data_IF_809586765904
#
_entry.id   IF_809586765904
#
_cell.length_a   1.000
_cell.length_b   1.000
_cell.length_c   1.000
_cell.angle_alpha   90.00
_cell.angle_beta   90.00
_cell.angle_gamma   90.00
#
_symmetry.space_group_name_H-M   'P 1'
#
loop_
_entity.id
_entity.type
_entity.pdbx_description
1 polymer ?
#
# COMPACT_ATOMS: atom_id res chain seq x y z
N UNK A 1 71.56 38.35 -27.27
CA UNK A 1 72.63 37.82 -27.18
C UNK A 1 73.25 36.50 -26.95
N UNK A 2 74.08 36.35 -28.36
CA UNK A 2 74.73 34.65 -28.43
C UNK A 2 73.99 33.68 -28.08
N UNK A 3 74.13 32.74 -29.66
CA UNK A 3 74.82 31.81 -30.32
C UNK A 3 75.10 30.86 -29.47
N UNK A 4 75.14 29.60 -29.78
CA UNK A 4 75.37 28.75 -31.36
C UNK A 4 75.02 27.29 -31.22
N UNK A 5 74.71 27.00 -32.19
CA UNK A 5 75.21 25.74 -32.85
C UNK A 5 76.52 24.92 -32.80
N UNK A 6 75.48 23.44 -33.78
CA UNK A 6 76.93 22.68 -33.43
C UNK A 6 76.10 21.01 -33.81
N UNK A 7 75.70 21.30 -34.88
CA UNK A 7 76.31 19.81 -36.42
C UNK A 7 77.11 18.60 -35.76
N UNK A 8 76.80 17.75 -36.43
CA UNK A 8 77.56 16.83 -36.94
C UNK A 8 77.19 15.25 -37.00
N UNK A 9 76.27 14.58 -37.55
CA UNK A 9 77.02 13.65 -38.36
C UNK A 9 77.52 12.30 -37.74
N UNK A 10 76.82 11.11 -37.55
CA UNK A 10 77.17 10.21 -39.09
C UNK A 10 77.09 8.61 -38.93
N UNK A 11 76.63 8.05 -39.86
CA UNK A 11 77.18 6.48 -40.17
C UNK A 11 76.20 5.35 -39.67
N UNK A 12 75.39 5.27 -40.47
CA UNK A 12 75.68 3.41 -41.22
C UNK A 12 75.74 2.76 -40.09
N UNK A 13 74.78 1.57 -40.24
CA UNK A 13 75.01 -0.11 -40.89
C UNK A 13 74.21 -0.54 -40.77
N UNK A 14 73.39 -1.26 -41.20
CA UNK A 14 72.70 -2.55 -41.98
C UNK A 14 72.23 -3.73 -40.86
N UNK A 15 70.96 -4.32 -41.23
CA UNK A 15 70.66 -5.44 -41.21
C UNK A 15 70.58 -6.27 -39.68
N UNK A 16 69.20 -6.57 -39.47
CA UNK A 16 68.92 -8.57 -39.73
C UNK A 16 67.08 -8.04 -39.38
N UNK A 17 66.39 -8.72 -40.60
CA UNK A 17 65.48 -9.69 -40.69
C UNK A 17 65.26 -10.49 -39.89
N UNK A 18 64.44 -10.69 -39.07
CA UNK A 18 63.96 -11.37 -38.09
C UNK A 18 62.39 -11.05 -38.00
N UNK A 19 61.53 -11.99 -38.82
CA UNK A 19 59.98 -12.19 -38.08
C UNK A 19 60.19 -12.52 -37.10
N UNK A 20 59.46 -12.45 -36.46
CA UNK A 20 58.63 -12.43 -34.85
C UNK A 20 57.04 -12.57 -35.49
N UNK A 21 56.63 -13.42 -35.94
CA UNK A 21 54.96 -13.97 -35.71
C UNK A 21 54.41 -13.64 -34.54
N UNK A 22 53.91 -12.51 -34.36
CA UNK A 22 52.65 -11.92 -33.15
C UNK A 22 51.67 -13.00 -33.38
N UNK A 23 51.22 -14.17 -32.00
CA UNK A 23 50.00 -14.78 -31.86
C UNK A 23 49.24 -13.26 -32.13
N UNK A 24 47.85 -13.19 -32.73
CA UNK A 24 46.96 -12.88 -32.85
C UNK A 24 46.33 -13.47 -31.37
N UNK A 25 46.16 -12.69 -30.30
CA UNK A 25 45.28 -12.67 -29.72
C UNK A 25 43.48 -12.16 -29.73
N UNK A 26 42.41 -13.61 -29.64
CA UNK A 26 41.24 -13.22 -29.65
C UNK A 26 41.12 -12.01 -28.74
N UNK A 27 40.72 -11.09 -29.07
CA UNK A 27 39.81 -10.24 -28.58
C UNK A 27 38.53 -10.89 -28.57
N UNK A 28 38.27 -11.37 -26.52
CA UNK A 28 37.24 -11.48 -26.12
C UNK A 28 36.22 -10.48 -25.95
N UNK A 29 35.52 -10.05 -26.43
CA UNK A 29 34.43 -9.09 -26.47
C UNK A 29 33.76 -9.34 -25.31
N UNK A 30 33.82 -8.93 -24.14
CA UNK A 30 33.42 -8.97 -23.00
C UNK A 30 31.68 -8.40 -23.46
N UNK A 31 31.14 -9.34 -23.41
CA UNK A 31 29.34 -8.67 -23.56
C UNK A 31 29.21 -8.35 -22.48
N UNK A 32 29.05 -6.87 -21.60
CA UNK A 32 28.69 -6.39 -20.91
C UNK A 32 26.96 -7.15 -20.51
N UNK A 33 26.81 -8.20 -20.43
CA UNK A 33 25.64 -8.56 -19.34
C UNK A 33 24.66 -7.02 -18.93
N UNK A 34 24.61 -6.70 -19.48
CA UNK A 34 23.17 -5.50 -19.02
C UNK A 34 22.56 -6.52 -18.55
N UNK A 35 22.61 -6.27 -16.95
CA UNK A 35 21.39 -6.59 -15.94
C UNK A 35 20.59 -6.06 -16.07
N UNK A 36 19.57 -6.82 -16.70
CA UNK A 36 18.00 -6.37 -16.77
C UNK A 36 17.76 -6.29 -15.30
N UNK A 37 17.78 -5.08 -14.87
CA UNK A 37 17.13 -4.93 -13.32
C UNK A 37 15.74 -4.92 -13.29
N UNK A 38 15.12 -5.77 -13.18
CA UNK A 38 13.13 -6.19 -13.43
C UNK A 38 13.02 -5.18 -12.59
N UNK A 39 12.74 -4.05 -13.40
CA UNK A 39 11.87 -3.17 -13.21
C UNK A 39 10.62 -3.40 -12.08
N UNK A 40 10.36 -3.21 -11.01
CA UNK A 40 9.66 -3.76 -10.11
C UNK A 40 8.65 -3.08 -10.48
N UNK A 41 7.24 -3.61 -10.01
CA UNK A 41 5.76 -3.19 -10.50
C UNK A 41 5.47 -1.61 -10.20
N UNK A 42 4.73 -1.19 -10.98
CA UNK A 42 4.56 0.41 -10.81
C UNK A 42 3.03 0.78 -11.21
N UNK A 43 2.61 1.84 -10.61
CA UNK A 43 1.57 2.53 -11.13
C UNK A 43 1.50 3.31 -12.77
N UNK A 44 1.13 2.67 -13.33
CA UNK A 44 1.34 3.51 -15.00
C UNK A 44 0.16 4.64 -15.00
N UNK A 45 -1.05 4.57 -14.43
CA UNK A 45 -2.25 5.11 -14.93
C UNK A 45 -3.72 5.11 -14.19
N UNK A 46 -3.65 6.46 -13.93
CA UNK A 46 -5.27 6.44 -13.10
C UNK A 46 -6.05 7.52 -13.70
N UNK A 47 -7.41 6.69 -13.96
CA UNK A 47 -8.69 7.03 -14.41
C UNK A 47 -9.83 6.86 -13.56
N UNK A 48 -10.59 7.78 -12.97
CA UNK A 48 -11.87 8.28 -12.18
C UNK A 48 -12.71 8.57 -13.75
N UNK A 49 -14.43 7.51 -13.26
CA UNK A 49 -15.54 7.46 -14.33
C UNK A 49 -16.58 7.18 -13.32
N UNK A 50 -17.45 8.21 -13.35
CA UNK A 50 -18.88 7.86 -12.85
C UNK A 50 -19.72 6.94 -13.73
N UNK A 51 -20.24 5.97 -12.91
CA UNK A 51 -21.01 4.80 -13.62
C UNK A 51 -22.09 4.27 -13.16
N UNK A 52 -23.05 4.72 -13.42
CA UNK A 52 -24.62 4.56 -12.44
C UNK A 52 -24.72 5.11 -11.36
N UNK A 53 -23.90 6.25 -11.29
CA UNK A 53 -24.27 6.69 -9.36
C UNK A 53 -23.28 6.17 -8.56
N UNK A 54 -21.88 5.15 -9.52
CA UNK A 54 -20.95 4.96 -8.85
C UNK A 54 -19.90 5.36 -9.37
N UNK A 55 -18.52 5.43 -8.43
CA UNK A 55 -17.22 5.93 -9.06
C UNK A 55 -16.37 5.16 -9.30
N UNK A 56 -15.97 4.74 -10.13
CA UNK A 56 -15.03 3.47 -10.77
C UNK A 56 -13.36 4.33 -10.95
N UNK A 57 -12.72 4.18 -10.07
CA UNK A 57 -11.06 4.57 -10.28
C UNK A 57 -10.29 3.13 -10.43
N UNK A 58 -10.03 3.75 -12.13
CA UNK A 58 -9.32 2.58 -12.67
C UNK A 58 -7.48 2.64 -12.51
N UNK A 59 -6.66 1.84 -11.82
CA UNK A 59 -5.54 1.70 -12.03
C UNK A 59 -4.96 1.15 -12.78
N UNK A 60 -3.84 1.42 -13.94
CA UNK A 60 -3.23 0.23 -14.60
C UNK A 60 -1.79 0.19 -14.05
N UNK A 61 -1.36 -1.10 -13.81
CA UNK A 61 -0.02 -0.99 -13.92
C UNK A 61 0.80 -1.76 -14.44
N UNK A 62 2.10 -1.70 -14.32
CA UNK A 62 3.10 -2.23 -15.51
C UNK A 62 2.86 -4.22 -15.35
N UNK A 63 2.64 -4.62 -14.58
CA UNK A 63 2.27 -6.18 -14.19
C UNK A 63 0.76 -6.00 -13.53
N UNK A 64 0.94 -7.40 -13.84
CA UNK A 64 -0.28 -7.83 -12.48
C UNK A 64 0.06 -7.83 -11.41
N UNK A 65 -0.94 -7.38 -10.37
CA UNK A 65 -0.88 -7.71 -8.97
C UNK A 65 -1.59 -9.41 -8.72
N UNK A 66 -1.01 -10.25 -8.17
CA UNK A 66 -0.43 -10.92 -7.47
C UNK A 66 -2.22 -11.33 -6.63
N UNK A 67 -2.56 -10.06 -5.50
CA UNK A 67 -3.50 -10.56 -4.74
C UNK A 67 -3.90 -8.65 -4.80
N UNK A 68 -5.29 -8.78 -4.12
CA UNK A 68 -5.45 -7.35 -4.18
C UNK A 68 -4.69 -6.13 -2.63
N UNK A 69 -4.35 -5.02 -3.06
CA UNK A 69 -3.43 -4.53 -2.47
C UNK A 69 -3.83 -3.90 -1.13
N UNK A 70 -3.49 -4.00 0.17
CA UNK A 70 -4.68 -4.06 1.82
C UNK A 70 -5.25 -2.56 1.74
N UNK A 71 -6.46 -2.46 1.88
CA UNK A 71 -6.74 -1.15 2.35
C UNK A 71 -7.55 -1.00 3.54
N UNK A 72 -7.32 0.12 4.22
CA UNK A 72 -7.97 0.42 4.98
C UNK A 72 -8.33 2.23 4.74
N UNK A 73 -9.75 2.53 5.50
CA UNK A 73 -10.53 3.70 5.42
C UNK A 73 -10.46 4.41 6.83
N UNK A 74 -10.70 5.06 6.70
CA UNK A 74 -11.06 6.74 7.74
C UNK A 74 -12.00 7.74 7.30
N UNK A 75 -12.94 7.31 8.37
CA UNK A 75 -14.35 8.47 8.39
C UNK A 75 -14.31 9.73 8.45
N UNK A 76 -13.20 10.30 9.15
CA UNK A 76 -12.66 11.73 9.95
C UNK A 76 -11.07 12.11 9.70
N UNK A 77 -10.68 12.94 8.88
CA UNK A 77 -11.46 13.00 7.56
C UNK A 77 -11.64 11.75 6.74
N UNK A 78 -12.97 12.14 5.74
CA UNK A 78 -13.07 10.66 4.85
C UNK A 78 -11.83 10.16 3.97
N UNK A 79 -11.43 9.20 3.67
CA UNK A 79 -10.15 8.72 3.33
C UNK A 79 -10.28 6.87 3.19
N UNK A 80 -9.73 6.74 1.71
CA UNK A 80 -9.19 5.79 1.88
C UNK A 80 -8.07 5.30 1.00
N UNK A 81 -7.38 4.57 1.56
CA UNK A 81 -5.74 4.15 1.85
C UNK A 81 -5.76 2.77 0.88
N UNK A 82 -4.68 2.73 0.37
CA UNK A 82 -5.04 1.57 -0.51
C UNK A 82 -2.81 0.91 -0.46
N UNK A 83 -2.44 -0.05 -0.13
CA UNK A 83 -0.92 -0.02 0.18
C UNK A 83 -0.69 -1.01 -1.60
N UNK A 84 0.47 -0.93 -2.14
CA UNK A 84 0.64 -1.47 -2.96
C UNK A 84 2.38 -1.75 -2.95
N UNK A 85 2.73 -3.05 -2.12
CA UNK A 85 4.07 -3.58 -1.91
C UNK A 85 4.56 -3.71 -3.26
N UNK A 86 5.88 -3.79 -3.77
CA UNK A 86 6.96 -3.77 -4.49
C UNK A 86 6.43 -2.98 -5.65
N UNK A 87 5.85 -1.66 -5.26
CA UNK A 87 5.05 -1.19 -6.80
C UNK A 87 5.76 0.55 -6.54
N UNK A 88 6.64 1.02 -7.60
CA UNK A 88 6.68 2.18 -7.69
C UNK A 88 5.59 3.16 -8.57
N UNK A 89 5.98 4.68 -8.14
CA UNK A 89 5.12 5.67 -8.78
C UNK A 89 5.57 6.04 -10.10
N UNK A 90 4.76 5.47 -10.89
CA UNK A 90 4.96 5.72 -12.19
C UNK A 90 4.02 6.85 -12.88
N UNK A 91 3.63 7.42 -12.45
CA UNK A 91 2.64 8.58 -13.03
C UNK A 91 3.50 10.13 -12.70
N UNK A 92 4.47 10.31 -12.66
CA UNK A 92 5.42 11.37 -12.83
C UNK A 92 4.77 12.38 -11.42
N UNK A 93 3.71 12.20 -10.84
CA UNK A 93 3.04 13.17 -9.87
C UNK A 93 2.69 12.24 -8.42
N UNK A 94 2.44 12.69 -7.35
CA UNK A 94 2.21 12.76 -6.00
C UNK A 94 0.65 13.10 -5.38
N UNK A 95 -0.05 13.49 -6.60
CA UNK A 95 -1.46 14.02 -6.37
C UNK A 95 -2.08 14.10 -7.68
N UNK A 96 -3.58 13.65 -7.89
CA UNK A 96 -4.22 14.21 -9.18
C UNK A 96 -5.59 14.28 -8.03
N UNK A 97 -6.02 15.63 -8.90
CA UNK A 97 -7.73 15.83 -8.37
C UNK A 97 -8.68 15.21 -9.50
N UNK A 98 -9.80 14.81 -8.66
CA UNK A 98 -10.94 14.28 -9.29
C UNK A 98 -12.21 14.90 -8.71
N UNK A 99 -12.76 15.26 -9.71
CA UNK A 99 -14.09 15.62 -9.52
C UNK A 99 -15.26 14.72 -9.63
N UNK A 100 -15.32 13.35 -9.52
CA UNK A 100 -16.37 12.34 -9.67
C UNK A 100 -17.17 11.86 -8.07
N UNK A 101 -18.55 12.33 -8.00
CA UNK A 101 -19.52 11.71 -6.98
C UNK A 101 -18.60 11.97 -5.78
N UNK A 102 -18.14 10.97 -4.91
CA UNK A 102 -17.55 11.49 -3.52
C UNK A 102 -16.06 11.48 -3.51
N UNK A 103 -15.67 11.28 -4.75
CA UNK A 103 -14.08 11.43 -5.11
C UNK A 103 -13.31 12.93 -5.51
N UNK A 104 -12.46 13.33 -4.19
CA UNK A 104 -12.05 14.61 -4.49
C UNK A 104 -10.64 14.58 -4.85
N UNK A 105 -9.73 14.16 -4.79
CA UNK A 105 -8.35 13.84 -4.95
C UNK A 105 -7.95 12.23 -4.66
N UNK A 106 -6.85 11.92 -5.35
CA UNK A 106 -5.80 10.64 -5.12
C UNK A 106 -4.56 11.29 -4.66
N UNK A 107 -3.74 11.04 -3.47
CA UNK A 107 -2.53 11.26 -3.00
C UNK A 107 -2.12 9.82 -3.24
N UNK A 108 -0.97 10.17 -3.62
CA UNK A 108 0.62 9.42 -4.02
C UNK A 108 1.63 9.53 -3.29
N UNK A 109 2.09 8.66 -2.08
CA UNK A 109 3.25 8.84 -1.15
C UNK A 109 4.03 7.28 -1.25
N UNK A 110 4.72 7.05 -2.64
CA UNK A 110 5.94 6.64 -2.26
C UNK A 110 6.93 6.57 -1.25
N UNK A 111 7.15 5.33 -0.28
CA UNK A 111 8.52 5.16 0.11
C UNK A 111 9.05 4.25 0.29
N UNK A 112 10.34 4.40 -0.69
CA UNK A 112 11.14 2.52 -0.79
C UNK A 112 10.60 2.20 -1.80
N UNK A 113 9.89 1.03 -1.88
CA UNK A 113 9.40 0.04 -2.74
C UNK A 113 8.13 0.14 -2.81
N UNK A 114 7.75 0.85 -2.19
CA UNK A 114 6.01 0.44 -1.70
C UNK A 114 5.61 2.04 -1.51
N UNK A 115 4.34 1.64 -2.52
CA UNK A 115 3.43 2.78 -2.70
C UNK A 115 2.15 3.16 -2.06
N UNK A 116 1.78 3.85 -1.43
CA UNK A 116 0.48 4.25 -0.83
C UNK A 116 -0.49 5.14 -1.79
N UNK A 117 -2.03 4.70 -1.99
CA UNK A 117 -2.79 5.95 -2.81
C UNK A 117 -3.57 6.13 -1.36
N UNK A 118 -3.67 7.70 -1.54
CA UNK A 118 -4.77 8.04 -0.68
C UNK A 118 -6.02 8.72 -1.32
N UNK A 119 -6.98 8.09 -1.15
CA UNK A 119 -8.24 8.62 -2.00
C UNK A 119 -8.95 9.68 -0.67
N UNK A 120 -9.01 10.74 -0.86
CA UNK A 120 -9.64 12.01 -0.10
C UNK A 120 -11.04 12.20 -0.90
N UNK A 121 -12.12 11.34 -0.16
CA UNK A 121 -13.50 11.76 -0.47
C UNK A 121 -14.00 12.85 0.23
N UNK A 122 -15.34 12.88 0.21
CA UNK A 122 -15.65 14.26 0.63
C UNK A 122 -17.06 13.93 1.70
N UNK A 123 -17.34 11.89 1.78
CA UNK A 123 -18.04 11.22 2.77
C UNK A 123 -17.49 9.84 2.38
N UNK A 124 -17.27 9.52 3.40
CA UNK A 124 -16.96 7.83 3.74
C UNK A 124 -18.09 6.93 2.85
N UNK A 125 -17.88 6.76 1.96
CA UNK A 125 -18.68 5.63 0.87
C UNK A 125 -17.69 4.47 0.87
N UNK A 126 -18.96 3.12 0.94
CA UNK A 126 -18.58 2.23 0.85
C UNK A 126 -17.48 1.82 -1.02
N UNK A 127 -16.64 0.54 -0.27
CA UNK A 127 -15.86 0.14 -1.83
C UNK A 127 -15.67 -0.89 -2.01
N UNK A 128 -15.51 -1.25 -2.74
CA UNK A 128 -15.34 -2.64 -4.14
C UNK A 128 -13.85 -3.01 -4.81
N UNK A 129 -12.70 -3.65 -4.09
CA UNK A 129 -11.55 -3.78 -5.28
C UNK A 129 -11.28 -4.95 -6.02
N UNK A 130 -11.51 -4.69 -7.12
CA UNK A 130 -11.18 -5.91 -8.18
C UNK A 130 -9.80 -5.71 -9.30
N UNK A 131 -9.26 -6.93 -9.19
CA UNK A 131 -8.21 -7.47 -9.85
C UNK A 131 -8.58 -7.56 -11.21
N UNK A 132 -8.21 -6.69 -12.38
CA UNK A 132 -8.66 -7.53 -14.00
C UNK A 132 -7.18 -7.01 -14.58
N UNK A 133 -6.61 -8.24 -14.74
CA UNK A 133 -5.13 -8.03 -15.21
C UNK A 133 -4.26 -7.31 -15.30
N UNK A 134 -3.71 -6.53 -15.53
CA UNK A 134 -2.93 -5.38 -14.96
C UNK A 134 -3.82 -4.44 -14.25
N UNK A 135 -5.22 -4.34 -14.52
CA UNK A 135 -5.93 -3.04 -13.94
C UNK A 135 -6.15 -3.32 -12.15
N UNK A 136 -6.69 -2.31 -11.88
CA UNK A 136 -7.30 -2.07 -10.17
C UNK A 136 -8.12 -1.56 -10.58
N UNK A 137 -9.65 -2.49 -10.34
CA UNK A 137 -10.83 -1.63 -10.13
C UNK A 137 -11.50 -0.94 -8.49
N UNK A 138 -11.67 -0.28 -8.10
CA UNK A 138 -11.85 0.06 -7.14
C UNK A 138 -12.94 1.10 -7.53
N UNK A 139 -14.15 0.48 -6.77
CA UNK A 139 -15.68 1.21 -7.19
C UNK A 139 -15.95 1.53 -5.74
N UNK A 140 -16.11 3.04 -5.74
CA UNK A 140 -16.77 3.40 -4.73
C UNK A 140 -18.34 3.70 -4.97
N UNK A 141 -19.29 2.95 -4.00
CA UNK A 141 -20.52 3.17 -3.97
C UNK A 141 -21.35 4.20 -3.25
N UNK A 142 -22.01 4.90 -4.10
CA UNK A 142 -23.39 6.17 -3.78
C UNK A 142 -23.95 5.64 -2.65
N UNK A 143 -24.34 6.46 -1.76
CA UNK A 143 -25.14 6.09 -0.49
C UNK A 143 -26.84 6.19 -1.27
N UNK A 144 -26.86 6.86 -2.17
CA UNK A 144 -28.39 6.55 -2.99
C UNK A 144 -28.90 5.74 -3.39
N UNK A 145 -27.76 4.13 -3.63
CA UNK A 145 -28.15 3.23 -4.40
C UNK A 145 -28.33 1.89 -3.16
N UNK A 146 -27.90 2.44 -1.71
CA UNK A 146 -28.20 1.63 -0.71
C UNK A 146 -29.81 1.69 -0.77
N UNK A 147 -29.92 2.77 -0.32
CA UNK A 147 -31.64 3.24 -0.53
C UNK A 147 -32.75 2.04 -1.78
N UNK A 148 -32.37 2.35 -3.05
CA UNK A 148 -32.94 1.47 -3.58
C UNK A 148 -32.55 0.07 -3.50
N UNK A 149 -31.24 -0.31 -3.27
CA UNK A 149 -31.22 -1.54 -3.07
C UNK A 149 -31.66 -1.97 -2.02
N UNK A 150 -32.46 -1.70 -0.82
CA UNK A 150 -33.02 -2.17 0.05
C UNK A 150 -34.67 -1.95 -0.15
N UNK A 151 -34.83 -1.15 -1.00
CA UNK A 151 -36.89 -1.36 -1.59
C UNK A 151 -36.82 -2.42 -2.61
N UNK A 152 -35.70 -2.63 -3.17
CA UNK A 152 -35.70 -3.91 -4.23
C UNK A 152 -35.80 -5.35 -3.46
N UNK A 153 -35.58 -5.19 -2.10
CA UNK A 153 -35.20 -6.44 -1.58
C UNK A 153 -36.69 -7.51 -1.05
N UNK A 154 -37.50 -7.01 -1.36
CA UNK A 154 -39.14 -7.21 -0.73
C UNK A 154 -39.94 -7.80 -1.55
N UNK A 155 -39.29 -7.94 -3.09
CA UNK A 155 -40.18 -9.05 -4.22
C UNK A 155 -39.16 -9.07 -4.78
N UNK A 156 -38.93 -10.71 -5.12
CA UNK A 156 -39.18 -11.59 -5.71
C UNK A 156 -38.33 -13.05 -5.24
N UNK A 157 -39.16 -13.63 -4.82
CA UNK A 157 -38.88 -15.11 -5.04
C UNK A 157 -39.27 -15.70 -6.43
N UNK A 158 -37.72 -16.13 -7.08
CA UNK A 158 -37.30 -17.06 -8.09
C UNK A 158 -36.56 -16.83 -9.07
N UNK A 159 -35.36 -17.59 -8.67
CA UNK A 159 -33.87 -18.19 -9.67
C UNK A 159 -33.32 -18.40 -8.35
N UNK A 160 -32.58 -19.67 -8.65
CA UNK A 160 -31.41 -20.28 -7.78
C UNK A 160 -30.28 -19.48 -7.84
N UNK A 161 -29.71 -18.95 -6.84
CA UNK A 161 -28.49 -18.56 -6.69
C UNK A 161 -27.53 -19.18 -7.46
N UNK A 162 -26.92 -18.66 -8.95
CA UNK A 162 -25.54 -19.19 -9.10
C UNK A 162 -24.29 -19.52 -7.93
N UNK A 163 -23.73 -20.46 -7.56
CA UNK A 163 -22.72 -20.36 -6.44
C UNK A 163 -21.77 -19.11 -6.73
N UNK A 164 -21.94 -18.18 -5.92
CA UNK A 164 -21.36 -17.25 -5.29
C UNK A 164 -19.84 -17.85 -5.10
N UNK A 165 -19.03 -18.04 -5.58
CA UNK A 165 -17.67 -17.96 -5.14
C UNK A 165 -17.42 -17.36 -3.56
N UNK A 166 -17.05 -18.70 -2.89
CA UNK A 166 -16.91 -18.13 -1.53
C UNK A 166 -15.82 -17.49 -1.64
N UNK A 167 -16.39 -16.49 -0.92
CA UNK A 167 -15.42 -14.51 -1.05
C UNK A 167 -14.21 -15.50 0.10
N UNK A 168 -13.33 -15.21 -0.30
CA UNK A 168 -11.86 -15.63 0.80
C UNK A 168 -12.14 -15.11 2.05
N UNK A 169 -12.62 -15.83 3.10
CA UNK A 169 -12.30 -15.36 4.08
C UNK A 169 -11.24 -14.86 5.33
N UNK A 170 -10.69 -14.22 5.46
CA UNK A 170 -9.78 -13.59 5.58
C UNK A 170 -9.72 -13.49 7.67
N UNK A 171 -8.69 -14.08 8.17
CA UNK A 171 -8.38 -14.52 9.90
C UNK A 171 -7.31 -13.16 10.49
N UNK A 172 -7.50 -12.87 11.65
CA UNK A 172 -6.75 -12.35 12.49
C UNK A 172 -6.14 -13.79 12.75
N UNK A 173 -4.35 -13.62 12.58
CA UNK A 173 -3.46 -14.72 12.73
C UNK A 173 -3.13 -14.65 14.37
N UNK A 174 -2.51 -13.13 14.69
CA UNK A 174 -2.29 -12.73 16.11
C UNK A 174 -2.62 -11.13 16.38
N UNK A 175 -2.53 -10.91 17.61
CA UNK A 175 -2.82 -9.57 18.20
C UNK A 175 -1.65 -9.27 19.25
N UNK A 176 -0.99 -8.45 18.91
CA UNK A 176 0.49 -7.72 19.64
C UNK A 176 0.14 -6.45 20.51
N UNK A 177 0.53 -6.24 21.43
CA UNK A 177 0.57 -4.51 21.85
C UNK A 177 1.78 -4.80 22.48
N UNK A 178 2.67 -3.43 22.31
CA UNK A 178 3.54 -2.70 22.19
C UNK A 178 4.03 -1.40 23.00
N UNK A 179 4.92 -0.81 23.79
CA UNK A 179 5.27 0.61 24.00
C UNK A 179 6.36 0.81 22.55
N UNK A 180 5.61 2.24 21.97
CA UNK A 180 6.97 2.36 21.20
C UNK A 180 7.98 3.27 21.58
N UNK A 181 9.26 3.70 21.29
CA UNK A 181 10.43 4.85 21.30
C UNK A 181 9.86 5.95 21.77
N UNK A 182 8.89 6.48 21.26
CA UNK A 182 8.63 8.01 21.40
C UNK A 182 7.19 7.66 22.81
N UNK A 183 7.12 6.93 23.21
CA UNK A 183 5.76 6.02 24.07
C UNK A 183 4.61 6.33 23.16
N UNK A 184 4.59 5.80 22.29
CA UNK A 184 3.11 5.37 21.48
C UNK A 184 3.10 3.96 22.43
N UNK A 185 1.31 3.66 22.01
CA UNK A 185 0.75 2.54 22.10
C UNK A 185 0.98 2.03 20.42
N UNK A 186 1.32 0.81 20.26
CA UNK A 186 1.50 0.31 18.75
C UNK A 186 0.96 -1.23 19.15
N UNK A 187 -0.11 -0.77 18.67
CA UNK A 187 -1.03 -2.32 18.22
C UNK A 187 -0.86 -2.88 16.68
N UNK A 188 -0.45 -4.00 16.71
CA UNK A 188 0.22 -4.77 15.74
C UNK A 188 -0.78 -6.06 15.51
N UNK A 189 -1.27 -6.54 14.32
CA UNK A 189 -2.15 -7.47 13.81
C UNK A 189 -2.08 -7.94 12.84
N UNK A 190 -1.56 -9.14 12.81
CA UNK A 190 -1.00 -10.12 12.10
C UNK A 190 -2.48 -11.01 11.24
N UNK A 191 -2.36 -10.28 10.26
CA UNK A 191 -3.55 -10.97 9.22
C UNK A 191 -3.27 -12.18 8.32
N UNK A 192 -4.52 -13.04 7.92
CA UNK A 192 -3.91 -13.90 7.04
C UNK A 192 -3.48 -13.74 5.57
N UNK A 193 -3.53 -12.31 5.02
CA UNK A 193 -3.51 -11.66 4.19
C UNK A 193 -3.32 -10.06 3.95
N UNK A 194 -2.89 -9.72 2.57
CA UNK A 194 -2.92 -8.28 2.77
C UNK A 194 -4.05 -7.46 2.53
N UNK A 195 -4.54 -8.53 1.40
CA UNK A 195 -6.19 -7.91 1.24
C UNK A 195 -7.26 -7.94 2.08
N UNK A 196 -6.97 -8.08 3.37
CA UNK A 196 -8.36 -7.82 4.14
C UNK A 196 -8.50 -6.09 4.40
N UNK A 197 -9.62 -5.66 4.18
CA UNK A 197 -10.55 -4.85 4.41
C UNK A 197 -10.48 -4.10 5.70
N UNK A 198 -10.34 -3.03 6.19
CA UNK A 198 -10.02 -2.48 7.50
C UNK A 198 -10.66 -0.89 7.26
N UNK A 199 -11.50 -0.68 7.78
CA UNK A 199 -12.06 0.65 8.27
C UNK A 199 -12.10 0.98 9.69
N UNK A 200 -11.48 2.01 10.05
CA UNK A 200 -11.23 3.03 11.39
C UNK A 200 -11.88 4.01 11.54
N UNK A 201 -12.90 4.41 12.44
CA UNK A 201 -13.37 5.32 12.47
C UNK A 201 -13.56 5.87 14.01
N UNK A 202 -13.58 7.27 14.43
CA UNK A 202 -13.43 7.68 15.94
C UNK A 202 -14.81 7.18 16.50
N UNK A 203 -15.10 7.26 17.79
CA UNK A 203 -16.57 7.03 18.56
C UNK A 203 -16.45 7.56 19.92
N UNK A 204 -16.21 8.56 20.04
CA UNK A 204 -16.19 9.32 21.05
C UNK A 204 -14.70 9.41 21.48
N UNK A 205 -14.48 8.54 22.62
CA UNK A 205 -13.39 8.96 22.96
C UNK A 205 -12.20 7.49 22.53
N UNK A 206 -12.91 6.10 21.32
CA UNK A 206 -12.60 5.55 21.80
C UNK A 206 -12.65 5.19 19.92
N UNK A 207 -11.30 4.08 19.30
CA UNK A 207 -11.08 4.29 18.20
C UNK A 207 -11.97 2.95 18.05
N UNK A 208 -12.90 2.79 16.78
CA UNK A 208 -13.32 1.18 16.33
C UNK A 208 -12.21 1.05 15.14
N UNK A 209 -11.62 -0.24 14.56
CA UNK A 209 -11.18 -1.11 13.77
C UNK A 209 -12.22 -1.94 13.41
N UNK A 210 -12.45 -1.98 12.47
CA UNK A 210 -13.46 -3.11 11.90
C UNK A 210 -12.77 -3.73 10.68
N UNK A 211 -12.07 -5.50 10.83
CA UNK A 211 -11.56 -6.09 9.91
C UNK A 211 -12.64 -6.65 8.96
N UNK A 212 -13.06 -6.14 7.72
CA UNK A 212 -14.49 -6.73 7.28
C UNK A 212 -13.97 -7.70 6.58
N UNK A 213 -14.41 -8.62 6.60
CA UNK A 213 -15.17 -10.18 6.14
C UNK A 213 -13.70 -11.59 6.97
N UNK A 214 -13.69 -11.27 7.62
CA UNK A 214 -12.46 -11.63 8.70
C UNK A 214 -13.47 -11.92 10.23
N UNK A 215 -12.22 -13.22 9.92
CA UNK A 215 -12.53 -14.21 11.39
C UNK A 215 -11.30 -14.02 12.76
N UNK A 216 -11.58 -14.33 13.68
CA UNK A 216 -10.40 -14.22 14.75
C UNK A 216 -10.87 -15.53 15.38
N UNK A 217 -9.74 -16.19 15.50
CA UNK A 217 -9.93 -17.28 16.83
C UNK A 217 -10.29 -16.68 18.11
N UNK A 218 -10.81 -17.86 18.98
CA UNK A 218 -11.51 -17.73 19.85
C UNK A 218 -10.28 -16.72 21.12
N UNK A 219 -9.61 -17.75 21.33
CA UNK A 219 -8.05 -16.73 21.99
C UNK A 219 -7.87 -15.33 21.83
N UNK A 220 -7.75 -14.96 20.19
CA UNK A 220 -7.74 -13.43 20.12
C UNK A 220 -9.09 -12.50 20.26
N UNK A 221 -10.22 -13.07 20.67
CA UNK A 221 -11.60 -12.16 21.22
C UNK A 221 -11.83 -12.43 22.45
N UNK A 222 -10.89 -11.31 23.16
CA UNK A 222 -10.65 -10.99 24.76
C UNK A 222 -10.12 -9.37 25.06
N UNK A 223 -10.87 -8.83 25.63
CA UNK A 223 -10.13 -7.50 26.27
C UNK A 223 -8.68 -7.56 26.54
N UNK A 224 -7.67 -6.66 26.00
CA UNK A 224 -6.47 -6.94 26.56
C UNK A 224 -6.32 -5.45 27.42
N UNK A 225 -5.87 -5.58 28.51
CA UNK A 225 -5.53 -4.36 29.89
C UNK A 225 -4.05 -4.37 29.27
N UNK A 226 -3.56 -2.87 28.60
CA UNK A 226 -2.78 -2.33 28.45
C UNK A 226 -1.86 -1.17 28.95
N UNK A 227 -2.92 -1.02 30.03
CA UNK A 227 -2.14 0.24 31.12
C UNK A 227 -0.93 0.47 31.34
N UNK A 228 -0.12 -0.79 31.70
CA UNK A 228 0.50 -0.66 32.44
C UNK A 228 1.90 -0.92 31.29
N UNK A 229 1.73 -0.68 30.10
CA UNK A 229 2.94 -0.47 29.13
C UNK A 229 3.19 0.95 29.24
N UNK A 230 2.34 2.28 30.00
CA UNK A 230 2.60 3.91 30.35
C UNK A 230 2.59 4.27 28.97
N UNK A 231 1.62 4.13 28.28
CA UNK A 231 0.97 4.52 26.82
C UNK A 231 -0.04 5.21 26.67
N UNK A 232 -0.53 5.82 25.85
CA UNK A 232 -2.03 6.51 25.90
C UNK A 232 -3.18 5.45 25.58
N UNK A 233 -3.02 4.24 25.37
CA UNK A 233 -3.50 3.09 25.13
C UNK A 233 -3.94 2.69 26.26
N UNK A 234 -5.43 2.40 27.14
CA UNK A 234 -5.80 1.74 28.52
C UNK A 234 -6.15 0.78 28.12
N UNK A 235 -6.79 0.31 26.93
CA UNK A 235 -7.65 -1.50 26.71
C UNK A 235 -7.69 -1.47 24.96
N UNK A 236 -7.74 -2.83 24.76
CA UNK A 236 -8.11 -3.14 23.34
C UNK A 236 -8.91 -4.20 23.39
N UNK A 237 -10.12 -4.64 23.30
CA UNK A 237 -11.39 -5.08 23.52
C UNK A 237 -11.69 -5.70 21.87
N UNK A 238 -11.42 -7.19 21.45
CA UNK A 238 -11.84 -7.70 20.02
C UNK A 238 -13.29 -8.63 20.41
N UNK A 239 -13.83 -8.66 19.37
CA UNK A 239 -14.81 -9.30 19.35
C UNK A 239 -15.31 -9.55 17.63
N UNK A 240 -16.01 -10.49 17.54
CA UNK A 240 -16.43 -10.72 16.26
C UNK A 240 -17.79 -10.37 16.08
N UNK A 241 -18.24 -9.21 14.84
CA UNK A 241 -19.76 -9.24 14.51
C UNK A 241 -20.32 -8.95 13.22
N UNK A 242 -21.17 -9.59 12.97
CA UNK A 242 -21.58 -9.47 11.60
C UNK A 242 -20.60 -10.06 10.48
N UNK A 243 -19.53 -11.36 10.88
CA UNK A 243 -19.06 -11.90 10.01
C UNK A 243 -17.81 -10.63 9.53
N UNK A 244 -17.85 -9.68 10.76
CA UNK A 244 -16.13 -9.06 10.79
C UNK A 244 -15.76 -9.04 12.11
N UNK A 245 -14.44 -8.29 12.52
CA UNK A 245 -14.06 -8.41 13.53
C UNK A 245 -13.72 -7.11 13.76
N UNK A 246 -14.59 -7.23 14.93
CA UNK A 246 -14.40 -5.49 15.56
C UNK A 246 -13.05 -5.39 16.61
N UNK A 247 -12.60 -4.32 16.90
CA UNK A 247 -11.59 -3.82 17.78
C UNK A 247 -11.71 -2.85 18.16
N UNK A 248 -12.10 -2.77 19.69
CA UNK A 248 -12.53 -1.22 20.18
C UNK A 248 -11.19 -0.98 21.24
N UNK A 249 -10.29 0.19 20.81
CA UNK A 249 -9.35 0.83 21.18
C UNK A 249 -9.63 1.91 22.20
N UNK A 250 -9.30 1.59 23.06
CA UNK A 250 -9.63 2.98 24.29
C UNK A 250 -8.56 3.90 24.43
N UNK A 251 -8.22 4.57 24.22
CA UNK A 251 -7.07 5.59 24.86
C UNK A 251 -7.67 6.75 25.87
N UNK A 252 -6.89 7.51 26.28
CA UNK A 252 -6.33 8.38 27.35
C UNK A 252 -5.87 9.39 27.19
N UNK A 253 -6.49 10.64 27.59
CA UNK A 253 -5.92 12.21 27.94
C UNK A 253 -6.25 12.59 26.16
N UNK A 254 -5.44 13.15 25.63
CA UNK A 254 -5.47 13.73 24.78
C UNK A 254 -4.37 12.85 23.72
N UNK A 255 -4.46 12.71 22.47
CA UNK A 255 -4.27 11.41 21.39
C UNK A 255 -4.60 11.69 20.23
N UNK A 256 -3.57 11.66 19.29
CA UNK A 256 -3.26 11.24 17.92
C UNK A 256 -3.05 9.90 17.42
N UNK A 257 -3.63 9.09 16.09
CA UNK A 257 -3.28 8.00 15.80
C UNK A 257 -2.45 8.32 14.66
N UNK A 258 -2.33 7.43 13.77
CA UNK A 258 -1.70 6.47 12.91
C UNK A 258 -1.65 5.13 12.38
N UNK A 259 -2.38 4.60 11.35
CA UNK A 259 -2.52 3.47 11.34
C UNK A 259 -2.10 2.94 9.45
N UNK A 260 -1.69 1.60 9.32
CA UNK A 260 -0.94 1.68 8.04
C UNK A 260 -0.93 -0.13 7.97
N UNK A 261 -0.72 -0.45 6.88
CA UNK A 261 -0.90 -1.56 6.97
C UNK A 261 1.05 -1.82 5.69
N UNK A 262 0.85 -3.49 6.37
CA UNK A 262 2.48 -3.44 5.87
C UNK A 262 2.47 -4.97 5.63
N UNK A 263 2.28 -5.62 3.73
CA UNK A 263 2.38 -7.15 4.22
C UNK A 263 0.68 -7.52 4.95
N UNK A 264 1.19 -8.81 5.55
CA UNK A 264 -0.15 -9.19 6.11
C UNK A 264 0.10 -8.31 7.86
N UNK A 265 0.47 -7.63 8.00
CA UNK A 265 0.52 -6.55 9.08
C UNK A 265 0.06 -5.41 9.48
N UNK A 266 -1.12 -5.11 10.47
CA UNK A 266 -1.88 -4.02 10.35
C UNK A 266 -1.29 -3.41 11.45
N UNK A 267 -1.09 -1.97 11.63
CA UNK A 267 -0.42 -1.03 12.61
C UNK A 267 -1.03 -0.23 12.60
N UNK A 268 -1.43 -0.09 14.14
CA UNK A 268 -2.29 1.01 14.71
C UNK A 268 -1.34 1.95 15.53
N UNK A 269 -1.06 2.90 15.49
CA UNK A 269 0.23 3.80 16.57
C UNK A 269 -1.37 4.76 17.15
N UNK A 270 -0.51 5.11 18.49
CA UNK A 270 -1.84 5.93 19.09
C UNK A 270 -0.82 6.53 20.09
N UNK A 271 -0.48 7.93 19.36
CA UNK A 271 0.73 9.18 20.16
C UNK A 271 -0.08 9.94 21.28
N UNK A 272 0.62 10.18 22.71
CA UNK A 272 0.06 11.12 23.02
C UNK A 272 0.50 12.74 22.41
N UNK A 273 -0.75 13.49 22.20
CA UNK A 273 0.00 14.85 21.76
C UNK A 273 0.35 15.41 22.93
N UNK A 274 1.21 15.86 22.52
CA UNK A 274 2.53 16.97 23.24
C UNK A 274 2.11 18.65 22.97
N UNK A 275 1.54 18.66 24.62
CA UNK A 275 0.92 20.52 24.28
C UNK A 275 2.11 20.81 23.92
N UNK A 276 2.95 21.72 23.17
CA UNK A 276 3.57 22.98 22.97
C UNK A 276 3.26 24.01 24.21
N UNK A 277 4.81 24.14 24.97
CA UNK A 277 4.74 24.88 26.11
C UNK A 277 4.48 26.13 25.94
#
# INVERSE_FOLDING_TARGET
MKMRRGVLQGAWVLTAVCGALLPSAPAFAQASAVEVVQAGNRIEKIVAAEQGGNVVLKLTMAKPLASAPGSFSVASPARVALDFPDTGNGLGRNSQQFNAGDLRSVNIVQVGDRTRLVLNLSRLSPYDIRLEDRDVLITLSSAQMREAGNLVSQSTQFAAPAPMSQGERHSIRDINFRRGKEGEGRLVVDLSDAGTGIDIRQQGTSLIVDFLKTEAPEQLRRKLDVIDFGTPVSTVLTQSQGGNVRMTVTPRGQWEHNAYQSDNQFVLEVKPVKEDP
#
